data_IF_711622354469
#
_entry.id   IF_711622354469
#
_cell.length_a   1.000
_cell.length_b   1.000
_cell.length_c   1.000
_cell.angle_alpha   90.00
_cell.angle_beta   90.00
_cell.angle_gamma   90.00
#
_symmetry.space_group_name_H-M   'P 1'
#
loop_
_entity.id
_entity.type
_entity.pdbx_description
1 polymer ?
#
# COMPACT_ATOMS: atom_id res chain seq x y z
N UNK A 1 14.87 14.10 1.70
CA UNK A 1 13.65 13.90 1.51
C UNK A 1 12.78 12.53 1.67
N UNK A 2 12.17 12.51 3.10
CA UNK A 2 11.17 11.22 3.20
C UNK A 2 10.44 10.97 2.16
N UNK A 3 10.87 9.63 1.62
CA UNK A 3 9.98 9.16 0.45
C UNK A 3 8.31 8.65 1.23
N UNK A 4 7.47 9.51 0.87
CA UNK A 4 6.15 9.18 1.44
C UNK A 4 4.78 8.56 0.26
N UNK A 5 5.82 7.25 0.01
CA UNK A 5 5.02 6.35 -0.95
C UNK A 5 3.76 5.83 0.27
N UNK A 6 2.81 6.01 -0.84
CA UNK A 6 1.28 5.60 -0.23
C UNK A 6 0.70 6.74 0.23
N UNK A 7 1.11 7.87 0.70
CA UNK A 7 0.39 8.90 1.43
C UNK A 7 -0.76 9.68 0.57
N UNK A 8 -0.53 9.61 -1.17
CA UNK A 8 -1.66 10.38 -1.60
C UNK A 8 -2.28 9.18 -1.84
N UNK A 9 -2.68 7.84 -1.63
CA UNK A 9 -2.95 6.71 -1.55
C UNK A 9 -4.80 7.25 -0.44
N UNK A 10 -4.32 7.95 0.34
CA UNK A 10 -5.13 8.42 1.51
C UNK A 10 -6.25 9.19 1.25
N UNK A 11 -7.45 8.98 0.69
CA UNK A 11 -8.47 10.26 0.48
C UNK A 11 -8.17 11.40 1.44
N UNK A 12 -8.74 10.93 2.80
CA UNK A 12 -8.24 12.32 3.82
C UNK A 12 -7.58 12.96 3.62
N UNK A 13 -5.83 12.56 3.45
CA UNK A 13 -4.75 13.55 3.40
C UNK A 13 -4.85 14.05 2.28
N UNK A 14 -5.42 13.33 0.61
CA UNK A 14 -5.22 14.21 -0.26
C UNK A 14 -6.25 15.29 -0.54
N UNK A 15 -7.52 14.76 0.05
CA UNK A 15 -8.44 16.19 0.15
C UNK A 15 -8.03 17.26 0.92
N UNK A 16 -7.23 17.30 2.23
CA UNK A 16 -6.77 18.14 2.76
C UNK A 16 -5.73 18.78 2.13
N UNK A 17 -4.64 18.41 1.80
CA UNK A 17 -3.54 18.26 0.88
C UNK A 17 -3.80 19.63 -0.28
N UNK A 18 -5.13 18.95 -1.06
CA UNK A 18 -5.35 19.81 -2.11
C UNK A 18 -6.06 21.25 -1.73
N UNK A 19 -6.85 20.95 -0.80
CA UNK A 19 -7.59 22.22 -0.12
C UNK A 19 -6.49 23.07 0.34
N UNK A 20 -5.56 22.97 0.99
CA UNK A 20 -4.29 23.56 1.14
C UNK A 20 -3.05 24.23 0.06
N UNK A 21 -3.41 23.44 -1.50
CA UNK A 21 -2.70 23.87 -2.89
C UNK A 21 -3.42 24.64 -3.21
N UNK A 22 -4.76 24.43 -2.87
CA UNK A 22 -5.75 25.53 -4.01
C UNK A 22 -5.70 26.55 -3.21
N UNK A 23 -5.67 27.01 -2.07
CA UNK A 23 -5.62 28.15 -0.82
C UNK A 23 -4.23 29.13 -1.14
N UNK A 24 -3.11 28.02 -1.48
CA UNK A 24 -1.81 28.94 -1.63
C UNK A 24 -1.86 29.28 -3.10
N UNK A 25 -2.57 28.55 -4.43
CA UNK A 25 -2.29 28.86 -5.07
C UNK A 25 -3.53 30.10 -5.79
N UNK A 26 -4.23 30.33 -4.68
CA UNK A 26 -5.47 31.00 -5.00
C UNK A 26 -6.36 30.54 -5.88
N UNK A 27 -6.92 29.64 -5.87
CA UNK A 27 -7.73 28.67 -6.64
C UNK A 27 -8.63 28.38 -6.27
N UNK A 28 -9.95 28.51 -6.56
CA UNK A 28 -11.30 27.98 -5.75
C UNK A 28 -11.23 26.32 -6.28
N UNK A 29 -11.03 25.80 -5.67
CA UNK A 29 -10.81 24.31 -6.23
C UNK A 29 -11.42 23.37 -4.63
N UNK A 30 -12.14 22.69 -4.86
CA UNK A 30 -12.82 21.86 -3.53
C UNK A 30 -12.37 20.65 -4.55
N UNK A 31 -12.26 19.64 -3.60
CA UNK A 31 -12.29 17.97 -3.58
C UNK A 31 -13.32 17.75 -4.09
N UNK A 32 -13.65 16.51 -4.76
CA UNK A 32 -15.07 16.10 -4.89
C UNK A 32 -15.00 14.89 -3.61
N UNK A 33 -16.27 14.67 -2.66
CA UNK A 33 -16.24 13.82 -1.02
C UNK A 33 -16.70 12.24 -1.78
N UNK A 34 -17.08 11.98 -3.05
CA UNK A 34 -16.97 10.61 -3.33
C UNK A 34 -16.08 9.77 -4.51
N UNK A 35 -14.94 10.88 -4.88
CA UNK A 35 -13.47 9.65 -4.90
C UNK A 35 -13.06 9.31 -4.08
N UNK A 36 -12.97 7.87 -4.33
CA UNK A 36 -11.88 6.87 -3.62
C UNK A 36 -10.58 6.75 -4.55
N UNK A 37 -9.57 6.51 -3.68
CA UNK A 37 -8.23 5.58 -4.28
C UNK A 37 -8.42 4.00 -3.77
N UNK A 38 -9.03 3.67 -3.34
CA UNK A 38 -9.17 2.41 -3.20
C UNK A 38 -10.16 1.88 -4.13
N UNK A 39 -11.37 2.55 -3.86
CA UNK A 39 -12.68 1.97 -5.05
C UNK A 39 -11.87 1.62 -6.37
N UNK A 40 -11.23 3.23 -7.41
CA UNK A 40 -10.35 3.06 -8.31
C UNK A 40 -9.60 2.44 -8.38
N UNK A 41 -8.73 1.78 -7.73
CA UNK A 41 -7.39 0.69 -7.47
C UNK A 41 -8.38 -0.68 -7.91
N UNK A 42 -9.07 -0.55 -7.38
CA UNK A 42 -9.88 -2.05 -7.22
C UNK A 42 -10.46 -2.66 -8.86
N UNK A 43 -10.76 -1.51 -9.10
CA UNK A 43 -11.79 -1.57 -10.49
C UNK A 43 -10.61 -1.42 -11.61
N UNK A 44 -9.45 -0.50 -11.42
CA UNK A 44 -8.20 -0.96 -12.01
C UNK A 44 -7.59 -2.36 -12.19
N UNK A 45 -7.61 -3.02 -10.94
CA UNK A 45 -7.02 -4.33 -10.88
C UNK A 45 -8.01 -5.52 -11.65
N UNK A 46 -9.34 -4.94 -11.17
CA UNK A 46 -10.71 -5.89 -11.46
C UNK A 46 -10.33 -5.92 -13.24
N UNK A 47 -10.33 -4.77 -13.90
CA UNK A 47 -10.03 -4.61 -15.58
C UNK A 47 -9.17 -5.54 -16.10
N UNK A 48 -7.53 -5.04 -15.14
CA UNK A 48 -6.67 -5.89 -15.35
C UNK A 48 -6.54 -7.57 -15.08
N UNK A 49 -7.28 -8.11 -14.48
CA UNK A 49 -7.69 -9.39 -14.39
C UNK A 49 -8.60 -9.76 -15.86
N UNK A 50 -9.31 -9.22 -16.11
CA UNK A 50 -10.44 -9.36 -17.61
C UNK A 50 -9.52 -9.42 -18.74
N UNK A 51 -8.86 -8.04 -18.64
CA UNK A 51 -7.81 -8.35 -20.10
C UNK A 51 -6.94 -9.83 -19.96
N UNK A 52 -6.49 -10.14 -18.50
CA UNK A 52 -5.30 -11.21 -18.66
C UNK A 52 -6.18 -12.35 -19.16
N UNK A 53 -7.62 -12.91 -18.57
CA UNK A 53 -8.45 -13.22 -18.68
C UNK A 53 -8.94 -13.86 -20.05
N UNK A 54 -9.11 -13.07 -20.57
CA UNK A 54 -10.32 -12.74 -21.93
C UNK A 54 -8.99 -12.67 -22.81
N UNK A 55 -7.69 -11.92 -22.39
CA UNK A 55 -6.53 -11.67 -23.94
C UNK A 55 -4.83 -12.56 -23.88
N UNK A 56 -4.80 -12.93 -22.53
CA UNK A 56 -3.76 -13.60 -22.65
C UNK A 56 -3.46 -15.04 -22.28
N UNK A 57 -2.59 -15.73 -23.30
CA UNK A 57 -2.64 -17.21 -23.41
C UNK A 57 -2.38 -17.49 -21.70
N UNK A 58 -2.74 -18.06 -20.96
CA UNK A 58 -2.55 -17.97 -19.45
C UNK A 58 -1.53 -19.37 -19.44
N UNK A 59 -2.13 -20.48 -20.21
CA UNK A 59 -1.27 -21.57 -20.25
C UNK A 59 -0.26 -21.92 -21.13
N UNK A 60 0.26 -20.77 -22.52
CA UNK A 60 1.51 -21.15 -22.58
C UNK A 60 2.34 -19.89 -21.76
N UNK A 61 1.88 -19.39 -20.79
CA UNK A 61 2.57 -18.21 -20.23
C UNK A 61 3.05 -19.41 -19.12
N UNK A 62 2.25 -20.12 -18.22
CA UNK A 62 2.36 -20.71 -17.95
C UNK A 62 3.43 -22.05 -17.73
N UNK A 63 3.09 -22.75 -19.13
CA UNK A 63 4.40 -23.42 -19.47
C UNK A 63 5.88 -22.98 -19.79
N UNK A 64 5.96 -21.49 -20.42
CA UNK A 64 7.05 -20.43 -20.16
C UNK A 64 7.92 -20.55 -18.69
N UNK A 65 6.90 -20.08 -17.36
CA UNK A 65 6.94 -20.13 -15.75
C UNK A 65 8.15 -21.43 -15.30
N UNK A 66 7.39 -22.60 -16.25
CA UNK A 66 8.18 -23.87 -15.73
C UNK A 66 9.21 -24.40 -16.56
N UNK A 67 8.97 -23.97 -18.14
CA UNK A 67 9.87 -24.54 -19.03
C UNK A 67 11.09 -23.26 -19.24
N UNK A 68 10.62 -22.43 -18.82
CA UNK A 68 11.71 -21.40 -19.46
C UNK A 68 11.70 -20.75 -20.91
N UNK A 69 12.78 -20.02 -21.52
CA UNK A 69 12.19 -19.18 -22.85
C UNK A 69 13.04 -20.23 -23.63
N UNK A 70 12.28 -20.19 -25.09
CA UNK A 70 12.73 -21.39 -25.77
C UNK A 70 14.19 -20.96 -26.27
N UNK A 71 14.71 -22.31 -26.61
CA UNK A 71 16.22 -21.74 -26.70
C UNK A 71 16.55 -21.33 -28.59
N UNK A 72 17.47 -20.58 -28.36
CA UNK A 72 18.02 -19.94 -30.12
C UNK A 72 17.10 -18.32 -29.76
N UNK A 73 16.60 -18.55 -28.86
CA UNK A 73 16.09 -16.51 -29.00
C UNK A 73 16.89 -15.66 -28.91
N UNK A 74 17.15 -14.24 -29.15
CA UNK A 74 17.92 -13.26 -28.97
C UNK A 74 17.63 -12.64 -27.43
N UNK A 75 18.65 -12.28 -27.03
CA UNK A 75 18.51 -11.42 -25.77
C UNK A 75 17.88 -10.04 -26.28
N UNK A 76 17.01 -9.46 -25.35
CA UNK A 76 16.93 -8.38 -25.32
C UNK A 76 17.68 -7.39 -24.48
N UNK A 77 18.48 -6.66 -24.52
CA UNK A 77 19.26 -5.69 -23.63
C UNK A 77 18.06 -4.94 -22.84
N UNK A 78 18.43 -4.93 -21.74
CA UNK A 78 20.03 -5.42 -20.80
C UNK A 78 19.52 -6.65 -20.37
N UNK A 79 18.58 -7.52 -20.48
CA UNK A 79 18.75 -8.74 -19.93
C UNK A 79 19.20 -9.63 -20.79
N UNK A 80 20.31 -9.74 -21.18
CA UNK A 80 21.41 -10.71 -21.61
C UNK A 80 22.16 -10.98 -20.28
N UNK A 81 22.61 -12.51 -20.40
CA UNK A 81 23.12 -12.85 -18.86
C UNK A 81 24.54 -12.34 -19.23
N UNK A 82 24.98 -12.09 -18.32
CA UNK A 82 26.74 -11.27 -18.65
C UNK A 82 27.65 -12.56 -18.85
N UNK A 83 27.91 -12.35 -20.04
CA UNK A 83 29.04 -13.34 -20.44
C UNK A 83 30.54 -13.25 -19.63
N UNK A 84 30.95 -14.53 -18.90
CA UNK A 84 32.37 -14.17 -17.83
C UNK A 84 33.39 -13.70 -18.78
N UNK A 85 33.58 -12.12 -18.69
CA UNK A 85 34.58 -11.56 -19.36
C UNK A 85 34.09 -10.13 -19.80
N UNK A 86 32.62 -9.76 -20.24
CA UNK A 86 32.53 -8.68 -20.16
C UNK A 86 32.48 -7.65 -19.58
N UNK A 87 33.67 -7.13 -19.16
CA UNK A 87 33.64 -5.70 -18.44
C UNK A 87 33.75 -4.82 -19.46
N UNK A 88 32.31 -4.54 -19.94
CA UNK A 88 31.87 -3.52 -20.65
C UNK A 88 31.35 -2.40 -19.50
N UNK A 89 32.36 -2.04 -18.91
CA UNK A 89 32.04 -0.74 -17.99
C UNK A 89 31.02 -0.14 -17.46
N UNK A 90 31.08 -1.10 -16.05
CA UNK A 90 30.78 -1.03 -15.02
C UNK A 90 31.02 0.03 -14.53
N UNK A 91 30.29 1.34 -14.67
CA UNK A 91 29.67 2.69 -13.59
C UNK A 91 29.13 1.63 -12.33
N UNK A 92 29.53 2.68 -11.24
CA UNK A 92 28.86 2.06 -9.92
C UNK A 92 27.84 1.55 -10.19
N UNK A 93 27.56 -0.17 -9.92
CA UNK A 93 26.54 -0.35 -9.18
C UNK A 93 25.82 0.11 -8.21
N UNK A 94 24.67 0.60 -9.04
CA UNK A 94 23.49 1.37 -7.75
C UNK A 94 22.88 0.25 -6.96
N UNK A 95 23.57 -0.58 -6.42
CA UNK A 95 23.18 -1.21 -5.00
C UNK A 95 22.35 0.08 -4.44
N UNK A 96 20.64 -0.41 -4.66
CA UNK A 96 19.85 0.50 -3.93
C UNK A 96 20.46 0.36 -2.49
N UNK A 97 20.21 2.17 -2.24
CA UNK A 97 20.94 2.89 -1.07
C UNK A 97 19.48 1.71 0.12
N UNK A 98 20.91 0.82 1.26
CA UNK A 98 19.81 0.54 1.76
C UNK A 98 19.02 1.55 2.79
N UNK A 99 17.64 1.12 2.88
CA UNK A 99 16.53 2.57 3.63
C UNK A 99 17.16 2.88 4.59
N UNK A 100 16.91 4.19 4.65
CA UNK A 100 17.42 4.95 5.99
C UNK A 100 17.08 3.72 7.48
N UNK A 101 17.88 3.37 8.22
CA UNK A 101 17.04 3.00 9.50
C UNK A 101 15.91 3.32 9.63
N UNK A 102 15.02 3.15 10.46
CA UNK A 102 13.76 3.51 10.77
C UNK A 102 14.14 4.54 11.63
N UNK A 103 13.65 5.80 11.66
CA UNK A 103 14.13 7.12 12.63
C UNK A 103 13.42 6.28 14.19
N UNK A 104 14.83 5.89 15.03
CA UNK A 104 14.60 5.41 15.88
C UNK A 104 13.58 6.34 17.14
N UNK A 105 12.60 5.75 18.13
CA UNK A 105 11.74 6.27 18.26
C UNK A 105 12.13 7.29 19.40
N UNK A 106 11.69 8.61 19.45
CA UNK A 106 12.14 9.71 20.41
C UNK A 106 11.85 9.18 21.63
N UNK A 107 12.97 8.66 23.02
CA UNK A 107 13.20 8.38 23.93
C UNK A 107 11.81 9.74 24.19
N UNK A 108 10.93 9.94 24.68
CA UNK A 108 10.62 10.83 25.95
C UNK A 108 9.79 11.99 25.22
N UNK A 109 9.12 11.99 24.37
CA UNK A 109 8.04 12.44 24.14
C UNK A 109 6.45 12.09 25.32
N UNK A 110 6.64 12.49 26.86
CA UNK A 110 5.36 12.74 27.56
C UNK A 110 4.27 13.47 26.44
N UNK A 111 3.38 12.17 26.67
CA UNK A 111 1.86 12.39 25.85
C UNK A 111 1.29 13.01 27.48
N UNK A 112 1.42 14.42 27.80
CA UNK A 112 0.34 15.07 28.91
C UNK A 112 -0.90 14.36 28.77
N UNK A 113 -1.09 13.07 30.18
CA UNK A 113 -2.15 12.63 29.85
C UNK A 113 -3.59 14.10 29.64
N UNK A 114 -4.32 13.24 29.01
CA UNK A 114 -5.74 14.46 28.87
C UNK A 114 -6.23 13.38 30.25
N UNK A 115 -7.12 14.37 31.26
CA UNK A 115 -8.34 13.77 32.52
C UNK A 115 -8.97 12.39 32.03
N UNK A 116 -8.90 11.58 32.89
CA UNK A 116 -9.98 10.43 32.66
C UNK A 116 -11.08 10.77 33.66
N UNK A 117 -12.36 11.04 33.36
CA UNK A 117 -13.27 11.30 34.18
C UNK A 117 -13.69 9.67 34.75
N UNK A 118 -13.50 9.54 35.84
CA UNK A 118 -14.12 8.68 36.81
C UNK A 118 -15.57 8.09 36.43
N UNK A 119 -15.44 7.02 36.34
CA UNK A 119 -16.87 6.09 36.24
C UNK A 119 -16.91 5.81 37.90
N UNK A 120 -18.22 6.56 38.33
CA UNK A 120 -18.59 6.11 39.92
C UNK A 120 -19.74 4.84 39.68
N UNK A 121 -18.95 3.50 40.29
CA UNK A 121 -20.05 2.52 40.68
C UNK A 121 -20.18 2.79 41.69
N UNK A 122 -21.86 1.97 41.75
CA UNK A 122 -22.53 1.86 42.75
C UNK A 122 -23.71 1.01 42.34
N UNK A 123 -23.92 -0.28 42.50
CA UNK A 123 -24.03 -1.59 43.40
C UNK A 123 -24.56 -2.93 43.27
N UNK A 124 -24.34 -3.79 43.40
CA UNK A 124 -24.64 -5.12 43.50
C UNK A 124 -26.08 -4.87 43.71
N UNK A 125 -27.24 -5.59 43.13
CA UNK A 125 -27.85 -6.93 43.60
C UNK A 125 -28.16 -8.11 42.97
N UNK A 126 -27.94 -9.25 43.51
CA UNK A 126 -27.74 -10.64 42.92
C UNK A 126 -29.35 -10.97 43.25
N UNK A 127 -29.32 -12.43 42.51
CA UNK A 127 -30.40 -13.02 42.57
C UNK A 127 -31.83 -12.82 41.44
N UNK A 128 -32.06 -13.94 40.84
CA UNK A 128 -32.29 -15.10 40.93
C UNK A 128 -32.24 -16.02 39.34
N UNK A 129 -32.17 -17.47 39.76
CA UNK A 129 -32.04 -18.60 38.90
C UNK A 129 -33.45 -19.26 38.88
N UNK A 130 -33.93 -19.53 37.45
CA UNK A 130 -35.14 -19.88 37.45
C UNK A 130 -34.88 -20.99 35.82
N UNK A 131 -34.86 -22.33 36.05
CA UNK A 131 -35.01 -23.09 34.76
C UNK A 131 -36.85 -23.25 34.67
N UNK A 132 -37.13 -23.06 33.48
CA UNK A 132 -38.50 -23.27 32.44
C UNK A 132 -38.70 -22.72 31.75
N UNK A 133 -39.30 -23.33 30.23
CA UNK A 133 -39.83 -24.42 29.57
C UNK A 133 -39.64 -24.15 28.21
N UNK A 134 -39.63 -25.37 27.71
CA UNK A 134 -39.48 -25.90 26.08
C UNK A 134 -40.38 -24.90 25.31
N UNK A 135 -39.67 -24.82 24.30
CA UNK A 135 -40.41 -24.59 22.60
C UNK A 135 -39.36 -25.01 21.40
#
# INVERSE_FOLDING_TARGET
>A
GTHWHGSLESDAFRRRFLVEVARAAGRRFVPAPDTSFGVLREEQLDRLGDLVEEHADTDALWGLIEGGAPAGLPFVPPGAPSVPGDVGAGGPESRGAAPDPAPQSPEGLEIAGSAAATPHGLGQEAEQHVDQEAL
#
